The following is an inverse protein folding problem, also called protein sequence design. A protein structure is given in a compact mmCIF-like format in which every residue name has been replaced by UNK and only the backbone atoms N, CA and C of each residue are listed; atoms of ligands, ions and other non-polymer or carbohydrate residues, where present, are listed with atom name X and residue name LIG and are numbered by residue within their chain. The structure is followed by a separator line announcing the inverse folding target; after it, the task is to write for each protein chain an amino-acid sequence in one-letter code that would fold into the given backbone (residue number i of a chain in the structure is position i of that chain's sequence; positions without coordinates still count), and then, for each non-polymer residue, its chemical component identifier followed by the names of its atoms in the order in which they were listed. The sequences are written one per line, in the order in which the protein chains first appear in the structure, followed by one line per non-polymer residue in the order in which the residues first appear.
data_IF_793326602345
#
_entry.id   IF_793326602345
#
_cell.length_a   1.000
_cell.length_b   1.000
_cell.length_c   1.000
_cell.angle_alpha   90.00
_cell.angle_beta   90.00
_cell.angle_gamma   90.00
#
_symmetry.space_group_name_H-M   'P 1'
#
loop_
_entity.id
_entity.type
_entity.pdbx_description
1 polymer ?
#
# COMPACT_ATOMS: atom_id res chain seq x y z
N UNK A 1 -32.02 3.25 21.43
CA UNK A 1 -31.27 2.12 20.33
C UNK A 1 -30.12 1.31 21.54
N UNK A 2 -29.91 0.66 21.68
CA UNK A 2 -28.70 -0.28 22.52
C UNK A 2 -27.59 -0.39 21.61
N UNK A 3 -26.40 -0.63 22.18
CA UNK A 3 -25.37 -0.81 21.98
C UNK A 3 -25.24 -2.26 20.89
N UNK A 4 -25.88 -2.92 21.54
CA UNK A 4 -25.51 -4.37 20.78
C UNK A 4 -26.61 -3.37 18.96
N UNK A 5 -27.85 -3.44 19.21
CA UNK A 5 -28.49 -3.04 18.41
C UNK A 5 -27.24 -2.12 17.05
N UNK A 6 -26.53 -1.01 17.58
CA UNK A 6 -25.56 -0.08 16.67
C UNK A 6 -24.37 -1.21 16.48
N UNK A 7 -23.88 -2.41 17.15
CA UNK A 7 -22.84 -3.55 16.63
C UNK A 7 -23.44 -4.22 15.53
N UNK A 8 -24.56 -5.10 15.59
CA UNK A 8 -25.19 -5.65 14.64
C UNK A 8 -25.26 -4.95 13.40
N UNK A 9 -25.64 -3.45 13.22
CA UNK A 9 -25.96 -2.47 11.88
C UNK A 9 -24.49 -2.29 11.55
N UNK A 10 -23.59 -2.68 12.92
CA UNK A 10 -22.24 -1.78 12.14
C UNK A 10 -21.41 -3.16 11.51
N UNK A 11 -21.69 -4.50 12.12
CA UNK A 11 -21.34 -5.97 11.46
C UNK A 11 -21.70 -5.73 10.09
N UNK A 12 -23.27 -5.51 9.90
CA UNK A 12 -23.63 -5.53 8.53
C UNK A 12 -22.98 -4.80 7.56
N UNK A 13 -23.16 -3.07 8.00
CA UNK A 13 -22.52 -2.36 7.08
C UNK A 13 -21.07 -2.31 6.53
N UNK A 14 -20.15 -3.19 7.44
CA UNK A 14 -19.13 -3.89 7.29
C UNK A 14 -19.00 -4.64 6.10
N UNK A 15 -19.79 -5.80 6.24
CA UNK A 15 -19.77 -7.15 5.50
C UNK A 15 -20.44 -6.24 4.23
N UNK A 16 -21.36 -5.83 4.36
CA UNK A 16 -21.92 -5.26 2.76
C UNK A 16 -21.00 -4.23 1.94
N UNK A 17 -19.78 -3.95 3.04
CA UNK A 17 -18.43 -3.10 2.36
C UNK A 17 -18.12 -3.89 1.50
N UNK A 18 -17.49 -4.95 2.29
CA UNK A 18 -16.93 -6.13 1.93
C UNK A 18 -16.75 -6.94 0.51
N UNK A 19 -18.12 -7.45 0.40
CA UNK A 19 -18.51 -8.67 0.19
C UNK A 19 -19.46 -8.15 -1.33
N UNK A 20 -19.75 -6.41 -1.43
CA UNK A 20 -20.91 -6.91 -2.91
C UNK A 20 -19.82 -6.27 -3.86
N UNK A 21 -20.35 -6.53 -5.26
CA UNK A 21 -19.39 -6.73 -6.61
C UNK A 21 -19.91 -4.88 -6.97
N UNK A 22 -18.96 -4.46 -7.20
CA UNK A 22 -18.76 -3.19 -7.30
C UNK A 22 -18.08 -2.46 -6.53
N UNK A 23 -17.52 -2.81 -5.46
CA UNK A 23 -17.27 -2.67 -4.16
C UNK A 23 -16.80 -1.03 -3.79
N UNK A 24 -17.35 -0.74 -2.49
CA UNK A 24 -16.51 0.66 -1.84
C UNK A 24 -15.11 0.33 -1.99
N UNK A 25 -14.37 1.53 -2.02
CA UNK A 25 -13.04 1.32 -1.80
C UNK A 25 -12.60 0.89 -0.32
N UNK A 26 -11.85 0.13 0.21
CA UNK A 26 -11.15 0.38 1.47
C UNK A 26 -10.15 1.45 1.42
N UNK A 27 -9.97 1.60 2.84
CA UNK A 27 -9.48 2.90 3.11
C UNK A 27 -8.12 2.12 3.62
N UNK A 28 -6.89 2.29 3.24
CA UNK A 28 -5.61 1.83 4.32
C UNK A 28 -4.77 2.60 5.05
N UNK A 29 -4.53 2.36 6.54
CA UNK A 29 -4.18 3.17 7.16
C UNK A 29 -2.55 2.54 7.37
N UNK A 30 -2.17 3.42 7.05
CA UNK A 30 0.07 3.00 6.69
C UNK A 30 0.25 2.35 8.57
N UNK A 31 1.48 1.67 8.68
CA UNK A 31 2.24 0.67 9.11
C UNK A 31 2.36 1.06 10.90
N UNK A 32 2.64 2.66 11.35
CA UNK A 32 3.03 2.59 12.54
C UNK A 32 1.62 2.58 13.47
N UNK A 33 0.72 2.81 12.83
CA UNK A 33 -0.72 2.34 13.87
C UNK A 33 -0.94 1.30 13.99
N UNK A 34 -1.12 0.29 13.28
CA UNK A 34 -1.38 -1.22 13.29
C UNK A 34 -0.51 -2.07 14.09
N UNK A 35 1.37 -1.85 13.29
CA UNK A 35 2.20 -2.61 13.61
C UNK A 35 2.22 -2.57 15.29
N UNK A 36 2.13 -1.66 16.03
CA UNK A 36 1.93 -1.14 17.25
C UNK A 36 0.69 -1.78 18.04
N UNK A 37 -0.30 -2.32 17.53
CA UNK A 37 -1.16 -2.63 18.45
C UNK A 37 -1.94 -1.31 19.09
N UNK A 38 -1.83 -0.12 18.46
CA UNK A 38 -2.11 1.23 18.68
C UNK A 38 -3.82 0.86 18.21
N UNK A 39 -4.49 1.60 19.15
CA UNK A 39 -6.28 1.99 19.00
C UNK A 39 -6.49 2.67 17.95
N UNK A 40 -7.31 1.62 16.48
CA UNK A 40 -7.05 2.31 15.67
C UNK A 40 -7.91 3.60 15.55
N UNK A 41 -8.83 3.96 16.75
CA UNK A 41 -9.21 5.15 16.95
C UNK A 41 -9.04 6.24 17.18
N UNK A 42 -7.75 6.16 17.57
CA UNK A 42 -6.76 7.27 18.06
C UNK A 42 -6.02 7.72 16.61
N UNK A 43 -6.13 7.20 15.64
CA UNK A 43 -5.69 7.84 14.68
C UNK A 43 -6.21 8.88 13.82
N UNK A 44 -7.75 8.81 14.09
CA UNK A 44 -8.51 9.71 13.31
C UNK A 44 -8.99 10.55 14.28
N UNK A 45 -8.45 11.81 14.51
CA UNK A 45 -8.42 12.77 15.47
C UNK A 45 -9.80 13.43 15.58
N UNK A 46 -10.37 13.27 16.48
CA UNK A 46 -11.80 13.88 17.10
C UNK A 46 -12.99 13.48 16.71
N UNK A 47 -12.85 12.35 15.92
CA UNK A 47 -13.90 12.01 15.08
C UNK A 47 -14.95 10.29 16.35
N UNK A 48 -14.63 9.87 16.94
CA UNK A 48 -15.12 9.11 17.77
C UNK A 48 -15.42 9.19 19.39
N UNK A 49 -16.74 8.80 19.81
CA UNK A 49 -16.78 8.15 20.83
C UNK A 49 -16.22 7.06 20.75
N UNK A 50 -15.57 6.36 22.20
CA UNK A 50 -14.72 5.42 21.72
C UNK A 50 -15.35 4.13 21.23
N UNK A 51 -14.74 3.93 20.23
CA UNK A 51 -15.14 2.36 19.17
C UNK A 51 -15.39 1.44 20.87
N UNK A 52 -16.29 0.55 20.33
CA UNK A 52 -16.49 -0.59 21.10
C UNK A 52 -14.98 -1.16 21.20
N UNK A 53 -14.95 -1.64 22.42
CA UNK A 53 -13.79 -2.62 23.06
C UNK A 53 -13.05 -3.52 21.99
N UNK A 54 -14.14 -4.32 21.71
CA UNK A 54 -13.40 -5.46 20.48
C UNK A 54 -12.89 -5.04 19.12
N UNK A 55 -12.92 -3.54 18.86
CA UNK A 55 -12.74 -2.82 18.06
C UNK A 55 -11.35 -1.81 18.30
N UNK A 56 -11.05 -1.86 19.54
CA UNK A 56 -9.49 -1.03 19.46
C UNK A 56 -8.94 -1.93 19.56
N UNK A 57 -8.49 -3.46 19.21
CA UNK A 57 -7.67 -4.38 19.63
C UNK A 57 -7.84 -5.22 18.68
N UNK A 58 -8.64 -5.25 17.30
CA UNK A 58 -8.46 -6.42 16.42
C UNK A 58 -7.42 -7.17 16.43
N UNK A 59 -7.14 -8.46 16.35
CA UNK A 59 -6.25 -9.22 16.11
C UNK A 59 -5.45 -8.92 14.73
N UNK A 60 -4.36 -8.62 14.76
CA UNK A 60 -3.86 -7.83 13.42
C UNK A 60 -4.11 -9.02 12.23
N UNK A 61 -4.23 -8.47 11.33
CA UNK A 61 -4.11 -9.47 10.05
C UNK A 61 -5.29 -10.68 10.06
N UNK A 62 -6.74 -10.24 10.36
CA UNK A 62 -8.09 -10.82 10.02
C UNK A 62 -9.37 -9.97 9.46
N UNK A 63 -9.78 -10.64 8.71
CA UNK A 63 -10.93 -9.70 8.08
C UNK A 63 -11.61 -8.48 8.72
N UNK A 64 -11.58 -9.20 9.90
CA UNK A 64 -12.56 -8.02 10.83
C UNK A 64 -11.65 -6.49 11.13
N UNK A 65 -9.99 -6.93 11.34
CA UNK A 65 -9.38 -5.79 11.32
C UNK A 65 -9.48 -4.69 10.15
N UNK A 66 -9.67 -5.58 8.57
CA UNK A 66 -9.67 -5.12 7.50
C UNK A 66 -10.66 -4.30 6.88
N UNK A 67 -11.84 -4.98 7.58
CA UNK A 67 -13.37 -4.40 7.79
C UNK A 67 -13.21 -2.65 8.63
N UNK A 68 -12.64 -3.14 9.79
CA UNK A 68 -12.26 -1.71 10.60
C UNK A 68 -11.60 -0.74 10.02
N UNK A 69 -10.66 -0.92 9.20
CA UNK A 69 -9.83 -0.05 8.26
C UNK A 69 -10.51 0.71 7.29
N UNK A 70 -11.63 0.31 6.95
CA UNK A 70 -12.43 0.57 5.79
C UNK A 70 -13.42 1.53 5.91
N UNK A 71 -14.01 0.85 7.28
CA UNK A 71 -15.42 2.19 8.10
C UNK A 71 -14.54 3.45 8.50
N UNK A 72 -13.20 3.11 9.19
CA UNK A 72 -12.48 4.17 9.95
C UNK A 72 -12.09 5.23 8.36
N UNK A 73 -11.66 4.43 7.85
CA UNK A 73 -11.31 5.70 6.66
C UNK A 73 -12.61 6.07 5.84
N UNK A 74 -13.66 5.48 5.73
CA UNK A 74 -14.84 6.26 5.60
C UNK A 74 -15.23 7.13 6.45
N UNK A 75 -15.39 7.10 7.66
CA UNK A 75 -15.66 7.92 8.97
C UNK A 75 -14.59 9.44 8.77
N UNK A 76 -13.03 8.98 8.72
CA UNK A 76 -11.95 10.06 7.75
C UNK A 76 -12.97 11.19 6.34
N UNK A 77 -13.04 10.39 5.60
CA UNK A 77 -13.30 11.16 4.31
C UNK A 77 -14.86 11.45 4.43
N UNK A 78 -15.84 11.34 5.13
CA UNK A 78 -17.16 12.12 5.60
C UNK A 78 -16.41 13.38 6.48
N UNK A 79 -15.82 13.10 7.83
CA UNK A 79 -15.12 14.32 8.38
C UNK A 79 -14.25 15.61 7.55
N UNK A 80 -13.89 15.23 6.34
CA UNK A 80 -12.77 15.94 5.64
C UNK A 80 -13.83 17.52 5.55
N UNK A 81 -13.35 18.63 6.37
CA UNK A 81 -13.86 19.91 5.80
C UNK A 81 -14.26 19.83 7.44
N UNK A 82 -14.22 19.03 8.95
CA UNK A 82 -14.80 19.45 10.06
C UNK A 82 -13.82 20.33 10.87
N UNK A 83 -13.00 21.15 10.12
CA UNK A 83 -12.41 22.17 10.75
C UNK A 83 -10.65 21.54 11.67
N UNK A 84 -10.29 20.58 11.46
CA UNK A 84 -9.21 19.90 11.70
C UNK A 84 -7.69 20.86 11.87
N UNK A 85 -7.16 20.77 13.60
CA UNK A 85 -6.09 21.79 13.81
C UNK A 85 -4.96 20.78 12.52
N UNK A 86 -3.56 21.31 12.72
CA UNK A 86 -2.66 21.11 12.19
C UNK A 86 -1.61 19.65 12.17
N UNK A 87 -1.77 19.67 13.81
CA UNK A 87 -1.21 18.65 14.25
C UNK A 87 -1.99 17.18 13.94
N UNK A 88 -3.52 17.46 14.32
CA UNK A 88 -4.28 16.48 13.70
C UNK A 88 -4.55 15.81 11.99
N UNK A 89 -3.89 16.84 11.50
CA UNK A 89 -3.76 16.57 9.95
C UNK A 89 -2.48 15.87 9.67
N UNK A 90 -1.27 16.28 10.49
CA UNK A 90 -0.45 15.32 10.49
C UNK A 90 -0.01 14.26 11.08
N UNK A 91 -0.93 14.04 12.10
CA UNK A 91 -1.69 12.54 12.48
C UNK A 91 -2.23 11.54 11.67
N UNK A 92 -2.68 12.32 10.52
CA UNK A 92 -3.17 11.37 9.20
C UNK A 92 -2.18 10.47 9.02
N UNK A 93 -2.59 8.85 8.90
CA UNK A 93 -1.15 8.05 8.15
C UNK A 93 -1.49 8.55 6.73
N UNK A 94 -0.89 7.79 5.88
CA UNK A 94 -1.35 7.68 4.42
C UNK A 94 -2.67 7.13 4.17
N UNK A 95 -3.60 7.26 3.39
CA UNK A 95 -5.07 6.96 2.69
C UNK A 95 -4.61 6.29 1.24
N UNK A 96 -4.99 5.07 1.38
CA UNK A 96 -5.25 4.19 -0.14
C UNK A 96 -6.78 4.42 -0.50
N UNK A 97 -7.23 4.39 -1.61
CA UNK A 97 -8.33 4.32 -1.71
C UNK A 97 -8.67 3.38 -2.98
N UNK A 98 -9.17 1.73 -2.82
CA UNK A 98 -8.77 0.81 -3.47
C UNK A 98 -10.20 0.44 -4.11
N UNK A 99 -9.68 -0.37 -5.75
CA UNK A 99 -10.88 -0.29 -6.24
C UNK A 99 -10.59 -1.43 -7.15
N UNK A 100 -11.69 -2.57 -7.37
CA UNK A 100 -11.44 -4.03 -8.20
C UNK A 100 -11.78 -3.64 -9.70
N UNK A 101 -12.99 -3.93 -9.56
CA UNK A 101 -14.35 -3.80 -10.20
C UNK A 101 -15.18 -2.27 -9.99
N UNK A 102 -15.91 -2.16 -10.86
CA UNK A 102 -16.36 -0.82 -10.82
C UNK A 102 -18.01 -0.59 -11.61
N UNK A 103 -18.98 -1.10 -11.19
CA UNK A 103 -20.49 -0.64 -11.57
C UNK A 103 -20.95 0.13 -12.15
N UNK A 104 -21.38 0.67 -13.40
CA UNK A 104 -22.35 1.52 -13.44
C UNK A 104 -22.89 2.61 -12.53
N UNK A 105 -23.57 1.37 -11.57
CA UNK A 105 -24.39 1.78 -11.11
C UNK A 105 -23.90 2.22 -9.68
N UNK A 106 -22.40 1.96 -9.45
CA UNK A 106 -21.44 2.73 -8.28
C UNK A 106 -21.07 4.31 -8.67
N UNK A 107 -21.08 4.72 -9.81
CA UNK A 107 -19.99 5.46 -10.27
C UNK A 107 -20.05 7.22 -9.42
N UNK A 108 -21.38 6.91 -9.17
CA UNK A 108 -22.07 8.02 -8.45
C UNK A 108 -20.97 8.12 -7.05
N UNK A 109 -21.15 7.09 -6.26
CA UNK A 109 -20.54 6.92 -5.43
C UNK A 109 -19.22 7.03 -4.80
N UNK A 110 -18.27 6.49 -6.51
CA UNK A 110 -16.93 6.81 -6.71
C UNK A 110 -16.55 7.75 -6.66
N UNK A 111 -17.47 8.95 -7.72
CA UNK A 111 -17.15 10.70 -7.82
C UNK A 111 -16.93 10.75 -7.00
N UNK A 112 -17.65 10.79 -5.83
CA UNK A 112 -18.15 11.41 -4.54
C UNK A 112 -17.02 11.25 -3.48
N UNK A 113 -16.56 9.68 -3.38
CA UNK A 113 -15.37 9.87 -2.51
C UNK A 113 -14.21 9.90 -2.78
N UNK A 114 -14.14 10.15 -4.40
CA UNK A 114 -12.38 10.87 -5.43
C UNK A 114 -12.68 12.05 -4.94
N UNK A 115 -14.04 12.87 -4.58
CA UNK A 115 -13.78 14.24 -4.55
C UNK A 115 -13.14 14.67 -2.50
N UNK A 116 -13.69 13.86 -2.60
CA UNK A 116 -13.53 13.94 -0.47
C UNK A 116 -12.29 13.74 -1.08
N UNK A 117 -11.71 12.63 -1.08
CA UNK A 117 -10.20 12.10 -1.20
C UNK A 117 -9.40 13.41 -1.73
N UNK A 118 -9.86 14.07 -2.84
CA UNK A 118 -8.77 15.14 -3.36
C UNK A 118 -9.22 15.83 -2.23
N UNK A 119 -9.75 16.47 -1.61
CA UNK A 119 -9.48 17.57 -0.41
C UNK A 119 -9.49 17.05 0.14
N UNK A 120 -8.65 16.12 1.30
CA UNK A 120 -8.15 15.39 1.94
C UNK A 120 -6.90 15.51 1.36
N UNK A 121 -6.26 15.69 0.76
CA UNK A 121 -4.75 15.37 -0.18
C UNK A 121 -4.75 16.89 0.09
N UNK A 122 -5.81 17.54 -0.74
CA UNK A 122 -5.14 19.44 -0.47
C UNK A 122 -5.21 19.77 0.82
N UNK A 123 -5.55 18.82 2.04
CA UNK A 123 -5.33 19.43 3.48
C UNK A 123 -3.82 18.76 4.00
N UNK A 124 -3.81 17.82 3.71
CA UNK A 124 -2.63 16.94 3.94
C UNK A 124 -1.07 17.53 3.53
N UNK A 125 -1.25 18.26 2.01
CA UNK A 125 -0.38 18.78 1.45
C UNK A 125 0.51 20.05 2.21
N UNK A 126 1.14 19.42 3.19
CA UNK A 126 2.14 20.75 3.33
C UNK A 126 2.82 21.28 2.65
N UNK A 127 2.89 22.67 2.41
CA UNK A 127 3.86 23.71 1.14
C UNK A 127 5.10 22.32 1.08
N UNK A 128 5.09 21.50 1.15
CA UNK A 128 6.67 20.86 0.53
C UNK A 128 6.93 20.50 -0.47
N UNK A 129 7.50 21.15 -1.55
CA UNK A 129 7.11 20.48 -3.01
C UNK A 129 7.70 19.18 -3.20
N UNK A 130 6.90 18.66 -3.34
CA UNK A 130 7.65 16.77 -4.12
C UNK A 130 7.85 15.45 -3.53
N UNK A 131 7.29 15.72 -2.37
CA UNK A 131 7.29 14.59 -1.34
C UNK A 131 7.21 13.14 -2.63
N UNK A 132 8.28 12.33 -2.39
CA UNK A 132 7.92 11.04 -3.86
C UNK A 132 6.88 10.24 -3.62
N UNK A 133 6.25 10.11 -2.16
CA UNK A 133 5.55 9.35 -1.81
C UNK A 133 4.02 9.87 -1.45
N UNK A 134 2.69 10.21 -2.07
CA UNK A 134 2.02 10.65 -1.86
C UNK A 134 1.07 10.20 -0.74
N UNK A 135 0.83 11.23 0.51
CA UNK A 135 -0.16 10.52 1.39
C UNK A 135 -1.38 9.92 1.23
N UNK A 136 -1.90 10.29 -0.04
CA UNK A 136 -3.22 10.47 -0.74
C UNK A 136 -3.47 9.10 -1.78
N UNK A 137 -3.47 8.14 -2.08
CA UNK A 137 -3.39 7.23 -3.64
C UNK A 137 -4.60 6.45 -3.67
N UNK A 138 -5.04 6.48 -4.91
CA UNK A 138 -6.19 5.57 -5.84
C UNK A 138 -5.29 4.34 -6.46
N UNK A 139 -5.74 3.44 -6.12
CA UNK A 139 -5.41 1.96 -6.40
C UNK A 139 -6.49 0.95 -6.99
N UNK A 140 -6.04 1.03 -8.64
CA UNK A 140 -6.70 -0.12 -9.40
C UNK A 140 -6.10 -1.67 -9.02
N UNK A 141 -7.18 -2.49 -8.38
CA UNK A 141 -6.68 -3.72 -8.54
C UNK A 141 -6.61 -4.69 -9.82
N UNK A 142 -6.45 -6.05 -10.15
CA UNK A 142 -6.87 -6.83 -10.69
C UNK A 142 -6.37 -6.12 -12.77
N UNK A 143 -6.23 -5.06 -12.78
CA UNK A 143 -6.45 -4.64 -14.11
C UNK A 143 -7.69 -4.77 -14.97
N UNK A 144 -9.02 -4.72 -14.02
CA UNK A 144 -10.07 -4.47 -14.62
C UNK A 144 -10.06 -3.27 -16.15
N UNK A 145 -10.76 -3.48 -16.82
CA UNK A 145 -11.48 -2.25 -17.54
C UNK A 145 -12.26 -1.57 -17.39
N UNK A 146 -13.55 -1.77 -16.38
CA UNK A 146 -14.22 -1.49 -16.03
C UNK A 146 -13.97 -0.05 -15.07
N UNK A 147 -13.00 -0.65 -14.19
CA UNK A 147 -12.37 0.29 -12.90
C UNK A 147 -11.60 1.78 -13.78
N UNK A 148 -10.66 1.06 -14.51
CA UNK A 148 -10.07 1.74 -15.16
C UNK A 148 -10.93 3.51 -16.38
N UNK A 149 -11.60 2.77 -16.68
CA UNK A 149 -13.01 3.40 -17.61
C UNK A 149 -13.46 4.46 -16.72
N UNK A 150 -13.99 3.73 -15.67
CA UNK A 150 -14.51 5.06 -14.55
C UNK A 150 -13.96 5.89 -14.00
N UNK A 151 -12.78 5.10 -13.24
CA UNK A 151 -11.92 5.86 -11.86
C UNK A 151 -11.14 6.47 -12.42
N UNK A 152 -10.61 6.34 -13.62
CA UNK A 152 -8.99 7.18 -14.23
C UNK A 152 -9.84 8.80 -14.54
N UNK A 153 -11.04 8.55 -15.02
CA UNK A 153 -11.22 10.07 -15.66
C UNK A 153 -11.51 11.15 -14.35
N UNK A 154 -12.05 10.53 -13.42
CA UNK A 154 -12.46 11.53 -11.89
C UNK A 154 -11.20 11.54 -11.44
N UNK A 155 -9.83 10.43 -11.40
CA UNK A 155 -8.79 10.51 -10.95
C UNK A 155 -7.91 11.67 -11.93
N UNK A 156 -7.64 12.06 -13.08
CA UNK A 156 -7.14 13.18 -13.85
C UNK A 156 -7.91 14.17 -13.50
N UNK A 157 -9.52 14.31 -13.63
CA UNK A 157 -9.80 15.48 -13.36
C UNK A 157 -9.82 16.22 -12.12
N UNK A 158 -9.88 15.38 -11.04
CA UNK A 158 -8.83 15.65 -9.44
C UNK A 158 -7.71 16.04 -9.33
N UNK A 159 -6.77 15.71 -10.46
CA UNK A 159 -5.34 15.01 -9.59
C UNK A 159 -4.72 14.46 -9.39
N UNK A 160 -5.56 13.28 -9.10
CA UNK A 160 -5.16 12.10 -7.87
C UNK A 160 -4.30 11.32 -8.90
N UNK A 161 -3.35 11.07 -8.13
CA UNK A 161 -2.76 9.70 -8.63
C UNK A 161 -3.50 8.33 -8.70
N UNK A 162 -3.04 7.37 -9.46
CA UNK A 162 -3.51 6.46 -9.55
C UNK A 162 -1.98 5.54 -9.97
N UNK A 163 -2.48 4.30 -8.75
CA UNK A 163 -1.37 3.12 -9.08
C UNK A 163 -2.13 1.92 -9.78
N UNK A 164 -1.79 1.54 -10.79
CA UNK A 164 -2.32 0.03 -11.36
C UNK A 164 -1.42 -0.75 -11.29
N UNK A 165 -2.83 -1.95 -10.80
CA UNK A 165 -1.56 -3.09 -10.25
C UNK A 165 -2.24 -4.20 -11.23
N UNK A 166 -2.09 -4.25 -12.39
CA UNK A 166 -2.71 -5.58 -13.11
C UNK A 166 -2.29 -7.01 -12.98
N UNK A 167 -3.11 -8.05 -12.71
CA UNK A 167 -3.01 -9.28 -13.24
C UNK A 167 -2.36 -9.49 -14.42
N UNK A 168 -1.51 -9.97 -14.71
CA UNK A 168 -0.60 -10.28 -15.91
C UNK A 168 -1.13 -10.88 -17.36
N UNK A 169 -1.76 -11.73 -16.94
CA UNK A 169 -2.95 -13.06 -17.31
C UNK A 169 -4.16 -12.67 -17.72
N UNK A 170 -4.88 -12.43 -18.22
CA UNK A 170 -6.18 -12.17 -18.62
C UNK A 170 -7.02 -13.38 -17.64
N UNK A 171 -8.25 -12.99 -16.95
CA UNK A 171 -8.61 -13.51 -16.37
C UNK A 171 -10.11 -14.26 -17.02
N UNK A 172 -10.33 -15.34 -17.30
CA UNK A 172 -11.33 -15.72 -18.21
C UNK A 172 -13.13 -15.22 -17.83
N UNK A 173 -12.95 -14.74 -16.57
CA UNK A 173 -14.31 -15.01 -15.91
C UNK A 173 -14.74 -13.61 -15.37
N UNK A 174 -14.22 -12.69 -16.31
CA UNK A 174 -14.63 -10.79 -16.24
C UNK A 174 -15.51 -10.60 -17.39
N UNK A 175 -16.40 -9.66 -16.68
CA UNK A 175 -17.14 -8.86 -17.89
C UNK A 175 -17.03 -8.43 -18.08
N UNK A 176 -16.13 -7.80 -17.75
CA UNK A 176 -15.68 -6.59 -18.77
C UNK A 176 -14.17 -6.36 -19.14
N UNK A 177 -13.32 -7.57 -19.45
CA UNK A 177 -12.22 -7.80 -19.75
C UNK A 177 -11.17 -7.05 -19.09
N UNK A 178 -9.87 -7.36 -18.81
CA UNK A 178 -8.87 -7.25 -18.88
C UNK A 178 -8.30 -5.49 -19.43
N UNK A 179 -7.69 -5.01 -18.99
CA UNK A 179 -6.25 -3.88 -19.87
C UNK A 179 -5.73 -4.37 -20.51
N UNK A 180 -5.67 -4.41 -21.81
CA UNK A 180 -4.69 -4.68 -22.97
C UNK A 180 -3.02 -4.33 -22.60
N UNK A 181 -2.11 -4.28 -22.97
CA UNK A 181 -0.70 -3.63 -22.93
C UNK A 181 -0.84 -2.16 -23.74
N UNK A 182 -1.32 -1.85 -24.78
CA UNK A 182 -1.53 -0.65 -25.35
C UNK A 182 -2.28 0.35 -24.08
N UNK A 183 -3.27 -0.25 -23.50
CA UNK A 183 -4.34 0.26 -22.75
C UNK A 183 -3.04 0.84 -21.03
N UNK A 184 -2.36 0.08 -20.64
CA UNK A 184 -1.47 -0.04 -19.73
C UNK A 184 -0.28 0.61 -20.39
N UNK A 185 0.47 1.05 -21.72
CA UNK A 185 1.02 1.96 -21.81
C UNK A 185 0.52 3.23 -22.07
N UNK A 186 -0.66 3.57 -22.44
CA UNK A 186 -1.20 4.60 -22.16
C UNK A 186 -1.04 5.55 -21.25
N UNK A 187 -2.16 4.49 -20.03
CA UNK A 187 -2.23 4.74 -18.57
C UNK A 187 -0.86 5.25 -18.08
N UNK A 188 -0.16 4.60 -17.94
CA UNK A 188 1.23 4.89 -17.58
C UNK A 188 2.54 6.22 -18.00
N UNK A 189 1.89 6.89 -19.05
CA UNK A 189 2.26 8.03 -18.93
C UNK A 189 1.56 9.14 -18.53
N UNK A 190 0.57 8.68 -17.56
CA UNK A 190 0.14 9.23 -16.42
C UNK A 190 -0.12 8.81 -14.98
N UNK A 191 -0.32 8.23 -14.89
CA UNK A 191 -0.35 7.06 -13.71
C UNK A 191 0.94 5.99 -13.72
N UNK A 192 1.15 5.08 -12.11
CA UNK A 192 2.12 4.29 -11.79
C UNK A 192 1.46 3.33 -12.14
N UNK A 193 2.24 1.95 -12.83
CA UNK A 193 2.10 0.57 -12.76
C UNK A 193 2.93 -0.09 -11.53
N UNK A 194 1.84 -0.71 -10.89
CA UNK A 194 1.90 -1.61 -10.34
C UNK A 194 2.43 -3.21 -9.72
N UNK A 195 3.48 -4.07 -9.58
CA UNK A 195 3.67 -5.65 -9.47
C UNK A 195 2.30 -5.78 -8.57
N UNK A 196 1.22 -6.90 -9.59
CA UNK A 196 0.42 -7.80 -9.11
C UNK A 196 0.32 -8.99 -9.61
N UNK A 197 1.51 -9.79 -9.77
CA UNK A 197 1.61 -11.16 -10.44
C UNK A 197 0.89 -11.70 -11.81
N UNK A 198 1.34 -12.67 -12.26
CA UNK A 198 0.81 -13.28 -13.43
C UNK A 198 -0.75 -13.83 -12.93
N UNK A 199 -0.40 -14.70 -12.24
CA UNK A 199 -1.91 -15.57 -12.09
C UNK A 199 -2.26 -15.37 -10.65
N UNK A 200 -2.22 -13.68 -10.26
CA UNK A 200 -2.91 -13.83 -9.33
C UNK A 200 -2.60 -14.23 -7.42
N UNK A 201 -1.30 -14.66 -7.49
CA UNK A 201 -0.52 -15.36 -6.52
C UNK A 201 -0.25 -14.97 -5.14
N UNK A 202 -0.28 -15.39 -3.94
CA UNK A 202 0.14 -15.52 -2.89
C UNK A 202 1.53 -15.06 -3.16
N UNK A 203 2.46 -14.65 -1.56
CA UNK A 203 3.64 -14.72 -1.53
C UNK A 203 4.10 -15.99 -1.26
N UNK A 204 3.25 -16.33 -0.06
CA UNK A 204 3.86 -17.89 0.11
C UNK A 204 3.37 -18.90 -0.95
N UNK A 205 3.04 -18.93 -1.90
CA UNK A 205 2.82 -19.66 -3.17
C UNK A 205 3.66 -19.68 -4.48
N UNK A 206 4.72 -18.23 -3.85
CA UNK A 206 6.10 -17.94 -5.17
C UNK A 206 6.91 -19.51 -4.90
N UNK A 207 7.17 -20.16 -5.74
CA UNK A 207 8.27 -21.38 -5.61
C UNK A 207 9.60 -21.29 -6.60
N UNK A 208 10.72 -21.38 -6.47
CA UNK A 208 11.33 -21.91 -7.68
C UNK A 208 10.97 -22.25 -8.71
N UNK A 209 10.10 -23.02 -8.89
CA UNK A 209 9.99 -22.68 -10.52
C UNK A 209 8.56 -22.08 -10.72
N UNK A 210 8.05 -21.52 -10.01
CA UNK A 210 7.19 -20.12 -10.60
C UNK A 210 7.51 -18.72 -10.70
N UNK A 211 8.73 -18.78 -9.70
CA UNK A 211 9.07 -17.13 -9.32
C UNK A 211 9.59 -16.40 -10.47
N UNK A 212 10.28 -16.57 -11.62
CA UNK A 212 11.02 -16.30 -12.79
C UNK A 212 9.14 -15.52 -13.43
N UNK A 213 8.17 -16.49 -13.84
CA UNK A 213 6.70 -16.23 -14.17
C UNK A 213 5.99 -15.31 -13.59
N UNK A 214 6.07 -15.89 -12.34
CA UNK A 214 5.13 -14.71 -11.45
C UNK A 214 5.63 -13.52 -11.31
N UNK A 215 6.86 -12.92 -11.07
CA UNK A 215 7.75 -12.44 -10.53
C UNK A 215 8.22 -11.43 -11.82
N UNK A 216 9.54 -12.10 -12.04
CA UNK A 216 10.55 -11.19 -12.66
C UNK A 216 9.97 -11.08 -13.97
N UNK A 217 9.15 -11.89 -15.09
CA UNK A 217 8.41 -11.66 -16.28
C UNK A 217 7.41 -10.48 -15.97
N UNK A 218 6.74 -10.30 -15.12
CA UNK A 218 5.62 -9.43 -14.58
C UNK A 218 6.69 -8.18 -14.42
N UNK A 219 7.37 -8.20 -13.29
CA UNK A 219 8.61 -6.85 -13.43
C UNK A 219 8.73 -5.96 -14.77
N UNK A 220 9.61 -7.06 -15.69
CA UNK A 220 10.20 -6.82 -16.44
C UNK A 220 9.25 -6.48 -17.81
N UNK A 221 8.24 -7.15 -17.81
CA UNK A 221 6.70 -6.54 -18.60
C UNK A 221 5.97 -5.11 -18.21
N UNK A 222 5.99 -5.28 -17.04
CA UNK A 222 5.48 -3.75 -16.80
C UNK A 222 6.67 -2.78 -16.95
N UNK A 223 7.81 -2.84 -17.01
CA UNK A 223 9.42 -1.93 -17.17
C UNK A 223 9.27 -1.23 -18.48
N UNK A 224 9.23 -2.40 -19.23
CA UNK A 224 8.32 -2.27 -20.87
C UNK A 224 8.04 -1.43 -21.24
N UNK A 225 6.39 -1.55 -20.18
CA UNK A 225 5.28 -1.09 -20.77
C UNK A 225 5.30 0.70 -20.42
N UNK A 226 6.19 0.78 -19.16
CA UNK A 226 5.98 1.90 -18.31
C UNK A 226 7.31 2.95 -18.91
N UNK A 227 8.09 2.23 -18.76
CA UNK A 227 9.55 3.05 -19.20
C UNK A 227 10.40 2.80 -17.98
N UNK A 228 9.88 2.57 -16.82
CA UNK A 228 10.30 2.72 -15.47
C UNK A 228 9.85 1.33 -14.54
N UNK A 229 10.86 0.66 -13.87
CA UNK A 229 10.48 -0.24 -12.69
C UNK A 229 9.58 0.41 -11.98
N UNK A 230 8.14 -1.03 -11.85
CA UNK A 230 7.20 -0.69 -10.77
C UNK A 230 8.05 -0.59 -9.37
N UNK A 231 7.54 0.51 -8.38
CA UNK A 231 7.85 1.01 -7.50
C UNK A 231 7.31 0.18 -6.39
N UNK A 232 6.20 -0.02 -6.58
CA UNK A 232 4.66 -1.07 -5.62
C UNK A 232 4.54 -2.29 -6.06
N UNK A 233 4.63 -2.91 -5.09
CA UNK A 233 3.89 -4.25 -5.60
C UNK A 233 2.74 -4.89 -4.61
N UNK A 234 2.04 -5.79 -4.79
CA UNK A 234 0.63 -5.90 -3.89
C UNK A 234 0.80 -7.74 -4.75
N UNK A 235 0.46 -8.53 -3.36
CA UNK A 235 0.67 -9.57 -3.52
C UNK A 235 -1.46 -10.39 -3.39
N UNK A 236 -1.86 -11.22 -4.11
CA UNK A 236 -2.94 -11.72 -3.70
C UNK A 236 -3.20 -11.93 -2.27
N UNK A 237 -4.82 -11.69 -1.83
CA UNK A 237 -4.57 -11.66 -0.48
C UNK A 237 -3.95 -10.52 0.45
N UNK A 238 -3.32 -9.82 -0.39
CA UNK A 238 -2.75 -8.55 0.95
C UNK A 238 -1.95 -9.18 1.62
N UNK A 239 -0.79 -10.10 1.75
CA UNK A 239 0.22 -10.76 2.54
C UNK A 239 1.04 -9.56 2.74
N UNK A 240 2.10 -9.53 4.05
CA UNK A 240 3.02 -8.47 4.21
C UNK A 240 3.74 -9.27 3.85
N UNK A 241 4.99 -7.95 3.84
CA UNK A 241 6.62 -8.58 3.40
C UNK A 241 6.97 -8.86 4.18
N UNK A 242 7.79 -10.29 3.79
CA UNK A 242 8.43 -10.94 4.63
C UNK A 242 9.63 -11.38 3.89
N UNK A 243 10.83 -11.23 4.36
CA UNK A 243 12.21 -11.13 3.41
C UNK A 243 12.36 -12.34 3.71
N UNK A 244 11.89 -13.72 4.10
CA UNK A 244 12.26 -15.09 4.13
C UNK A 244 11.43 -16.02 3.07
N UNK A 245 10.31 -14.82 2.69
CA UNK A 245 9.96 -16.11 1.43
C UNK A 245 10.27 -14.71 -0.31
N UNK A 246 10.52 -16.26 -1.06
CA UNK A 246 11.26 -16.02 -2.56
C UNK A 246 10.57 -14.84 -3.26
N UNK A 247 8.98 -14.66 -3.28
CA UNK A 247 8.66 -13.48 -4.18
C UNK A 247 8.91 -12.38 -3.38
N UNK A 248 8.90 -11.80 -2.27
CA UNK A 248 9.53 -11.15 -2.13
C UNK A 248 11.21 -9.97 -1.85
N UNK A 249 11.65 -11.51 -1.94
CA UNK A 249 12.91 -11.37 -2.05
C UNK A 249 13.22 -10.95 -3.46
N UNK A 250 12.59 -11.61 -3.97
CA UNK A 250 13.00 -11.53 -5.82
C UNK A 250 12.20 -9.78 -5.99
N UNK A 251 11.27 -9.45 -5.37
CA UNK A 251 10.51 -8.03 -5.84
C UNK A 251 11.92 -7.04 -5.37
N UNK A 252 12.27 -7.18 -4.32
CA UNK A 252 13.43 -6.07 -3.45
C UNK A 252 14.39 -6.30 -4.87
N UNK A 253 15.04 -7.18 -5.20
CA UNK A 253 16.08 -7.66 -6.14
C UNK A 253 15.81 -6.74 -7.44
N UNK A 254 14.93 -6.90 -7.94
CA UNK A 254 13.95 -6.24 -8.97
C UNK A 254 14.01 -4.66 -8.65
N UNK A 255 14.38 -4.44 -7.58
CA UNK A 255 13.96 -2.68 -7.37
C UNK A 255 12.48 -1.69 -7.11
N UNK A 256 12.00 -3.09 -6.53
CA UNK A 256 10.23 -2.59 -6.20
C UNK A 256 10.79 -2.05 -4.65
N UNK A 257 10.21 -0.66 -4.13
CA UNK A 257 10.92 -0.25 -3.15
C UNK A 257 9.46 -0.61 -2.63
N UNK A 258 8.18 -0.74 -2.50
CA UNK A 258 7.27 -0.54 -1.69
C UNK A 258 6.49 -1.76 -1.97
N UNK A 259 5.23 -1.90 -1.09
CA UNK A 259 4.77 -3.30 -0.62
C UNK A 259 2.60 -2.50 -0.14
N UNK A 260 2.41 -3.08 -0.82
CA UNK A 260 0.49 -2.66 -0.58
C UNK A 260 0.37 -3.73 -0.38
N UNK A 261 -0.29 -4.40 1.28
CA UNK A 261 -1.23 -5.61 1.99
C UNK A 261 -2.32 -4.45 2.42
N UNK A 262 -3.24 -5.38 2.82
CA UNK A 262 -4.44 -5.19 3.35
C UNK A 262 -4.45 -4.15 4.55
N UNK A 263 -2.89 -4.00 5.19
CA UNK A 263 -3.04 -3.72 6.22
C UNK A 263 -2.10 -2.39 6.27
N UNK A 264 -1.36 -2.26 5.21
CA UNK A 264 -0.36 -0.85 5.70
C UNK A 264 0.36 -0.80 3.88
N UNK A 265 0.97 0.56 3.68
CA UNK A 265 1.85 0.18 2.97
C UNK A 265 3.17 0.23 3.51
N UNK A 266 4.10 -0.96 3.07
CA UNK A 266 5.72 -1.13 3.78
C UNK A 266 7.07 -0.86 2.85
N UNK A 267 7.46 0.44 2.82
CA UNK A 267 8.68 0.05 2.31
C UNK A 267 9.35 -1.02 2.70
N UNK A 268 9.82 -1.51 1.89
CA UNK A 268 10.55 -2.62 1.55
C UNK A 268 12.12 -1.73 1.74
N UNK A 269 12.94 -1.93 2.88
CA UNK A 269 14.21 -1.66 3.05
C UNK A 269 15.08 -1.97 2.46
N UNK A 270 16.08 -1.53 1.75
CA UNK A 270 17.25 -1.91 2.09
C UNK A 270 18.42 -2.19 2.57
N UNK A 271 18.22 -3.69 3.13
CA UNK A 271 19.03 -4.46 4.63
C UNK A 271 20.94 -4.15 4.07
N UNK A 272 21.24 -3.26 3.31
CA UNK A 272 22.50 -2.80 2.61
C UNK A 272 22.77 -1.07 3.43
N UNK A 273 22.85 -1.02 4.84
CA UNK A 273 23.25 -0.36 5.71
C UNK A 273 23.37 -0.11 7.04
N UNK A 274 22.79 -1.63 7.52
CA UNK A 274 23.28 -1.59 9.26
C UNK A 274 23.91 -2.24 9.82
N UNK A 275 25.15 -2.74 8.94
CA UNK A 275 25.57 -3.73 9.66
C UNK A 275 27.40 -2.62 9.38
N UNK A 276 26.91 -1.50 10.52
CA UNK A 276 28.20 -1.43 10.98
C UNK A 276 29.25 -2.27 11.35
N UNK A 277 30.28 -3.05 10.80
CA UNK A 277 30.84 -3.52 11.55
C UNK A 277 32.00 -2.40 12.05
N UNK A 278 32.17 -2.09 13.67
CA UNK A 278 32.91 -1.52 13.97
C UNK A 278 34.78 -2.46 14.05
N UNK A 279 35.28 -2.19 12.64
CA UNK A 279 36.34 -2.91 12.67
C UNK A 279 37.43 -1.23 13.67
N UNK A 280 37.29 -2.01 15.23
CA UNK A 280 38.29 -1.92 16.13
C UNK A 280 39.71 -1.74 15.36
N UNK A 281 39.99 -0.40 14.41
CA UNK A 281 41.71 -0.87 14.10
C UNK A 281 42.17 -0.66 15.44
N UNK A 282 43.38 -1.47 15.89
CA UNK A 282 44.35 -1.02 16.42
C UNK A 282 45.45 -0.71 16.17
N UNK A 283 45.41 1.24 16.96
CA UNK A 283 46.83 1.47 16.78
C UNK A 283 48.05 1.02 17.40
N UNK A 284 48.52 0.66 16.05
CA UNK A 284 50.03 0.40 16.71
C UNK A 284 50.92 2.14 16.47
N UNK A 285 50.95 2.22 17.69
CA UNK A 285 52.00 3.45 17.94
C UNK A 285 53.45 2.44 17.87
N UNK A 286 54.27 3.77 16.58
CA UNK A 286 55.56 3.80 16.14
C UNK A 286 56.48 3.83 17.22
N UNK A 287 57.09 3.35 17.63
CA UNK A 287 58.64 3.44 18.84
C UNK A 287 59.77 2.64 17.87
N UNK A 288 60.46 3.91 17.15
CA UNK A 288 61.39 3.67 16.58
C UNK A 288 62.82 3.91 18.18
N UNK A 289 63.39 2.69 18.42
CA UNK A 289 64.55 2.67 19.23
C UNK A 289 65.68 1.45 19.15
N UNK A 290 66.73 1.63 18.91
CA UNK A 290 68.54 1.60 18.39
C UNK A 290 68.46 0.22 19.12
N UNK A 291 68.94 -0.51 17.83
CA UNK A 291 70.12 -1.29 17.92
C UNK A 291 70.77 -2.01 19.34
N UNK A 292 71.49 -3.45 19.35
CA UNK A 292 72.32 -4.00 19.89
C UNK A 292 72.72 -5.76 19.31
N UNK A 293 73.03 -6.03 18.94
CA UNK A 293 73.46 -6.91 18.02
C UNK A 293 74.14 -8.27 19.57
N UNK A 294 73.78 -10.00 19.55
CA UNK A 294 74.14 -10.64 20.42
C UNK A 294 75.82 -10.79 20.39
N UNK A 295 76.36 -10.73 21.89
CA UNK A 295 77.57 -11.56 21.89
C UNK A 295 77.82 -12.89 22.43
N UNK A 296 78.72 -13.62 21.38
CA UNK A 296 78.92 -14.83 22.13
C UNK A 296 79.66 -15.28 23.43
N UNK A 297 79.01 -16.34 24.03
CA UNK A 297 79.94 -17.21 24.88
C UNK A 297 78.92 -17.95 25.53
#
# INVERSE_FOLDING_TARGET
MTAKQSADEFERYVLDQGEQPGGTPVVLLDDAAVAAGADPSLLIPGIMDPLPELLRQPEPFTYEAYVLQSVLGEFLLESVGAGWSHAELEAIPRVALNFHDVSPEHLEVADRRLTKLARLRDLLADGGNGELHPRVVVLLFDGYRDAAEMVVPICERLGLQVVILPIALEVEDDRAGTLSDDELTRLARRHALGFHTLTHRAADQVTPTTVTAEVTDVVHRLTGLAGRTPRVGAWCGGARFDDRLLGNRRLRELGVTDLISNWSWETIQDVAGRDGVSHVVGECADHNGLRALPDDS
#
